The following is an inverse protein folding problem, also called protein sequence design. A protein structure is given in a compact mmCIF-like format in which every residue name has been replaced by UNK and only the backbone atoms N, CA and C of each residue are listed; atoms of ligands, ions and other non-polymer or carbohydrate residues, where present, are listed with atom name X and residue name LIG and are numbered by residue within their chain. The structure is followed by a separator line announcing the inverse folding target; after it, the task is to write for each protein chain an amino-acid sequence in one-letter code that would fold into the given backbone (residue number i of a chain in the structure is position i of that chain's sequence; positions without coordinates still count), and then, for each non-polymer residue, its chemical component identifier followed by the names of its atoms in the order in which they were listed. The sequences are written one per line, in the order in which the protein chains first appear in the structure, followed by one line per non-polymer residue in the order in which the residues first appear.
data_IF_723751053616
#
_entry.id   IF_723751053616
#
_cell.length_a   1.000
_cell.length_b   1.000
_cell.length_c   1.000
_cell.angle_alpha   90.00
_cell.angle_beta   90.00
_cell.angle_gamma   90.00
#
_symmetry.space_group_name_H-M   'P 1'
#
loop_
_entity.id
_entity.type
_entity.pdbx_description
1 polymer ?
#
# COMPACT_ATOMS: atom_id res chain seq x y z
N UNK A 1 5.18 18.45 -2.04
CA UNK A 1 4.80 17.29 -0.83
C UNK A 1 3.80 16.54 -1.06
N UNK A 2 4.28 15.23 -0.97
CA UNK A 2 3.25 14.33 -0.95
C UNK A 2 2.25 14.28 0.03
N UNK A 3 0.92 14.23 -0.11
CA UNK A 3 -0.40 14.53 0.36
C UNK A 3 -0.57 13.23 1.64
N UNK A 4 -0.13 11.86 0.43
CA UNK A 4 -0.16 10.64 1.35
C UNK A 4 0.32 10.78 2.60
N UNK A 5 1.80 10.91 2.24
CA UNK A 5 2.85 11.11 3.68
C UNK A 5 2.29 12.22 4.70
N UNK A 6 1.76 13.36 4.21
CA UNK A 6 1.66 13.86 5.04
C UNK A 6 0.39 13.52 6.17
N UNK A 7 -0.92 12.58 5.43
CA UNK A 7 -2.09 12.19 5.92
C UNK A 7 -1.30 10.93 6.80
N UNK A 8 -0.58 10.16 6.11
CA UNK A 8 -0.03 8.88 7.38
C UNK A 8 0.59 9.46 8.17
N UNK A 9 1.20 10.44 8.42
CA UNK A 9 2.54 10.89 9.15
C UNK A 9 1.72 10.95 10.75
N UNK A 10 0.46 12.00 9.97
CA UNK A 10 -0.06 12.48 11.36
C UNK A 10 -1.51 11.16 11.99
N UNK A 11 -1.70 10.42 10.80
CA UNK A 11 -2.71 9.34 11.10
C UNK A 11 -2.05 8.29 11.89
N UNK A 12 -0.73 7.71 11.62
CA UNK A 12 -0.51 7.29 12.05
C UNK A 12 -0.90 5.95 13.51
N UNK A 13 -0.51 7.20 14.90
CA UNK A 13 -0.38 6.70 16.08
C UNK A 13 -2.12 6.26 16.26
N UNK A 14 -3.46 6.20 15.80
CA UNK A 14 -4.45 6.38 15.33
C UNK A 14 -4.90 4.91 14.30
N UNK A 15 -4.09 4.56 13.72
CA UNK A 15 -3.94 3.58 12.58
C UNK A 15 -4.62 2.38 12.79
N UNK A 16 -4.02 1.94 14.37
CA UNK A 16 -4.52 0.35 14.15
C UNK A 16 -5.90 0.44 15.31
N UNK A 17 -6.72 1.42 15.04
CA UNK A 17 -7.54 1.49 15.82
C UNK A 17 -8.84 1.37 14.49
N UNK A 18 -8.89 1.64 13.02
CA UNK A 18 -9.45 0.97 12.14
C UNK A 18 -10.00 -0.41 12.14
N UNK A 19 -11.06 -0.50 11.56
CA UNK A 19 -11.63 -1.65 11.60
C UNK A 19 -11.12 -3.00 11.03
N UNK A 20 -10.44 -2.38 9.59
CA UNK A 20 -9.92 -2.97 8.98
C UNK A 20 -8.44 -3.59 9.27
N UNK A 21 -8.25 -3.28 10.38
CA UNK A 21 -6.55 -3.85 10.90
C UNK A 21 -7.09 -5.20 11.32
N UNK A 22 -7.69 -5.23 11.87
CA UNK A 22 -8.81 -6.48 13.19
C UNK A 22 -8.34 -8.27 12.60
N UNK A 23 -8.66 -8.26 11.43
CA UNK A 23 -8.16 -9.87 10.94
C UNK A 23 -7.00 -9.69 10.42
N UNK A 24 -5.90 -8.98 10.82
CA UNK A 24 -4.33 -9.59 10.72
C UNK A 24 -3.90 -10.89 10.53
N UNK A 25 -4.25 -11.29 11.54
CA UNK A 25 -4.02 -13.09 11.75
C UNK A 25 -4.25 -14.14 11.05
N UNK A 26 -5.71 -13.97 10.45
CA UNK A 26 -6.22 -14.61 9.27
C UNK A 26 -5.84 -14.20 8.05
N UNK A 27 -5.20 -12.83 7.64
CA UNK A 27 -4.81 -12.12 6.69
C UNK A 27 -3.53 -12.99 6.44
N UNK A 28 -2.62 -13.19 7.50
CA UNK A 28 -1.41 -13.83 7.39
C UNK A 28 -1.38 -15.29 7.12
N UNK A 29 -2.59 -15.40 7.11
CA UNK A 29 -2.94 -17.38 7.60
C UNK A 29 -3.01 -17.53 5.69
N UNK A 30 -3.89 -16.27 5.37
CA UNK A 30 -4.22 -16.86 4.06
C UNK A 30 -3.14 -16.30 3.05
N UNK A 31 -2.09 -15.14 3.31
CA UNK A 31 -0.91 -14.68 2.70
C UNK A 31 -0.06 -16.10 2.55
N UNK A 32 0.13 -16.67 3.27
CA UNK A 32 0.83 -18.12 3.77
C UNK A 32 1.06 -19.60 2.64
N UNK A 33 -0.67 -19.54 2.95
CA UNK A 33 -1.59 -20.60 1.91
C UNK A 33 -1.65 -20.24 0.52
N UNK A 34 -1.97 -18.70 0.41
CA UNK A 34 -2.42 -18.61 -1.37
C UNK A 34 -0.68 -18.09 -1.41
N UNK A 35 0.30 -18.11 -1.19
CA UNK A 35 1.32 -17.85 -2.10
C UNK A 35 2.40 -19.56 -1.82
N UNK A 36 2.27 -20.11 -0.95
CA UNK A 36 2.47 -21.62 -0.78
C UNK A 36 4.55 -21.00 0.24
N UNK A 37 3.81 -19.77 0.65
CA UNK A 37 5.49 -19.31 1.25
C UNK A 37 6.03 -20.59 2.04
N UNK A 38 7.30 -20.87 1.43
CA UNK A 38 8.25 -21.66 2.56
C UNK A 38 8.73 -21.08 3.48
N UNK A 39 9.00 -21.64 4.75
CA UNK A 39 9.56 -21.45 6.01
C UNK A 39 10.75 -20.64 5.54
N UNK A 40 10.98 -19.35 5.89
CA UNK A 40 12.27 -19.06 6.47
C UNK A 40 12.42 -17.86 5.41
N UNK A 41 11.69 -17.88 4.24
CA UNK A 41 11.63 -17.56 3.24
C UNK A 41 11.72 -16.19 3.23
N UNK A 42 12.50 -14.66 2.49
CA UNK A 42 12.87 -13.17 2.70
C UNK A 42 10.92 -13.20 1.87
N UNK A 43 10.54 -11.77 2.40
CA UNK A 43 9.35 -11.42 1.51
C UNK A 43 9.47 -9.44 2.02
N UNK A 44 9.41 -9.33 0.83
CA UNK A 44 9.15 -7.92 0.32
C UNK A 44 7.66 -7.02 1.22
N UNK A 45 7.48 -6.38 1.69
CA UNK A 45 5.89 -5.75 2.08
C UNK A 45 6.40 -4.16 1.91
N UNK A 46 5.62 -4.04 0.67
CA UNK A 46 5.09 -2.61 -0.20
C UNK A 46 4.60 -1.89 0.93
N UNK A 47 4.62 -0.60 1.18
CA UNK A 47 3.28 -0.40 2.19
C UNK A 47 2.98 -0.57 2.58
N UNK A 48 3.99 -0.59 4.09
CA UNK A 48 3.64 -2.01 5.17
C UNK A 48 2.96 -1.06 6.55
N UNK A 49 3.24 0.50 6.09
CA UNK A 49 2.24 1.04 6.89
C UNK A 49 3.05 0.91 8.49
N UNK A 50 1.98 0.39 9.58
CA UNK A 50 2.53 0.11 10.86
C UNK A 50 2.92 -1.16 11.20
N UNK A 51 3.03 -2.07 10.00
CA UNK A 51 3.94 -3.49 9.49
C UNK A 51 3.09 -4.15 10.48
N UNK A 52 1.36 -4.01 10.23
CA UNK A 52 0.66 -5.37 11.09
C UNK A 52 1.29 -6.41 10.63
N UNK A 53 1.31 -7.15 8.94
CA UNK A 53 1.73 -7.73 8.20
C UNK A 53 3.12 -8.19 8.21
N UNK A 54 4.01 -7.47 8.19
CA UNK A 54 5.48 -7.67 8.07
C UNK A 54 5.99 -8.08 9.91
N UNK A 55 5.14 -7.92 10.70
CA UNK A 55 5.74 -8.02 12.29
C UNK A 55 4.71 -9.88 12.60
N UNK A 56 4.05 -9.86 12.29
CA UNK A 56 2.97 -11.13 12.12
C UNK A 56 3.84 -12.35 11.52
N UNK A 57 3.87 -11.82 10.14
CA UNK A 57 4.87 -12.79 9.32
C UNK A 57 6.34 -12.69 10.04
N UNK A 58 7.38 -11.62 10.64
CA UNK A 58 8.92 -12.39 11.20
C UNK A 58 8.09 -12.93 12.37
N UNK A 59 7.02 -13.11 12.96
CA UNK A 59 6.54 -13.98 14.26
C UNK A 59 6.64 -15.47 13.94
N UNK A 60 6.21 -15.89 13.03
CA UNK A 60 6.09 -16.94 12.22
C UNK A 60 6.83 -17.29 11.73
N UNK A 61 8.34 -16.48 11.52
CA UNK A 61 9.97 -17.07 10.98
C UNK A 61 10.15 -16.88 9.73
N UNK A 62 9.57 -15.86 9.13
CA UNK A 62 9.60 -14.57 7.68
C UNK A 62 10.91 -14.03 8.63
N UNK A 63 11.83 -13.73 6.85
CA UNK A 63 12.66 -12.73 6.94
C UNK A 63 11.82 -11.66 6.49
N UNK A 64 11.43 -10.50 6.88
CA UNK A 64 10.44 -9.41 6.21
C UNK A 64 11.64 -8.02 6.04
N UNK A 65 11.17 -7.35 5.01
CA UNK A 65 11.57 -6.19 4.78
C UNK A 65 10.10 -5.14 4.20
N UNK A 66 9.66 -3.88 5.09
CA UNK A 66 8.70 -3.53 5.12
C UNK A 66 9.30 -1.87 4.28
N UNK A 67 8.63 -1.91 3.61
CA UNK A 67 8.52 -0.76 3.03
C UNK A 67 7.63 0.54 3.34
N UNK A 68 7.67 2.16 3.90
CA UNK A 68 6.86 2.83 3.16
C UNK A 68 7.17 3.99 3.01
N UNK A 69 6.46 5.08 3.01
CA UNK A 69 7.41 6.34 2.63
C UNK A 69 6.80 7.33 3.88
N UNK A 70 6.25 6.93 4.69
CA UNK A 70 5.22 7.72 5.95
C UNK A 70 6.71 7.13 7.05
N UNK A 71 7.13 8.38 7.72
CA UNK A 71 7.93 8.14 8.68
C UNK A 71 7.45 7.69 9.91
N UNK A 72 6.30 8.37 10.38
CA UNK A 72 5.18 8.35 11.31
C UNK A 72 4.65 6.55 11.11
N UNK A 73 4.20 6.11 10.07
CA UNK A 73 3.59 4.23 10.61
C UNK A 73 4.77 3.86 10.74
N UNK A 74 6.19 4.30 10.01
CA UNK A 74 7.54 3.15 10.38
C UNK A 74 8.05 3.10 12.10
N UNK A 75 7.79 5.01 12.16
CA UNK A 75 7.66 4.50 14.05
C UNK A 75 6.70 3.83 14.87
N UNK A 76 5.67 3.49 14.01
CA UNK A 76 4.56 2.54 14.63
C UNK A 76 4.97 1.01 14.65
N UNK A 77 5.48 0.41 13.51
CA UNK A 77 6.08 -0.58 12.85
C UNK A 77 7.05 -0.84 13.83
N UNK A 78 7.92 -0.19 14.27
CA UNK A 78 9.14 -0.37 14.86
C UNK A 78 8.94 -0.77 16.35
N UNK A 79 7.84 0.45 16.92
CA UNK A 79 6.89 -0.50 18.18
C UNK A 79 6.87 -1.00 17.93
N UNK A 80 6.11 -2.01 17.45
CA UNK A 80 4.97 -2.92 16.84
C UNK A 80 5.74 -4.25 17.19
N UNK A 81 6.81 -4.16 15.95
CA UNK A 81 7.97 -5.40 16.11
C UNK A 81 8.85 -5.73 17.22
N UNK A 82 9.65 -3.79 18.41
CA UNK A 82 10.09 -4.32 19.37
C UNK A 82 8.88 -4.92 20.37
N UNK A 83 7.54 -4.91 20.54
CA UNK A 83 6.44 -4.74 21.94
C UNK A 83 6.50 -6.32 20.77
N UNK A 84 6.24 -7.12 20.21
CA UNK A 84 6.31 -8.75 19.38
C UNK A 84 7.85 -9.07 19.65
N UNK A 85 9.10 -8.40 19.93
CA UNK A 85 10.35 -9.40 19.98
C UNK A 85 10.61 -10.05 18.95
N UNK A 86 10.80 -9.38 17.36
CA UNK A 86 10.91 -9.77 16.24
C UNK A 86 12.04 -9.24 16.08
N UNK A 87 12.60 -8.94 14.94
CA UNK A 87 13.12 -8.06 14.06
C UNK A 87 12.21 -8.17 12.80
N UNK A 88 12.43 -6.77 12.02
CA UNK A 88 11.71 -6.58 10.39
C UNK A 88 12.63 -5.66 9.93
N UNK A 89 13.11 -5.57 8.71
CA UNK A 89 14.19 -4.21 8.30
C UNK A 89 13.47 -3.18 7.56
N UNK A 90 13.23 -2.14 8.62
CA UNK A 90 12.48 -0.94 7.97
C UNK A 90 12.67 -0.08 6.56
N UNK A 91 12.83 0.26 5.84
CA UNK A 91 13.10 1.16 4.34
C UNK A 91 12.01 2.00 4.56
N UNK A 92 12.06 3.25 4.97
CA UNK A 92 11.64 5.15 4.29
C UNK A 92 11.43 4.77 3.05
N UNK A 93 11.06 4.74 2.17
CA UNK A 93 11.01 4.90 0.58
C UNK A 93 9.60 5.29 -0.09
N UNK A 94 9.76 6.06 -1.25
CA UNK A 94 8.68 6.15 -2.03
C UNK A 94 8.61 5.00 -2.80
N UNK A 95 7.46 4.32 -2.79
CA UNK A 95 7.31 2.95 -3.84
C UNK A 95 7.82 2.93 -5.14
N UNK A 96 7.28 4.23 -5.81
CA UNK A 96 7.32 4.48 -6.98
C UNK A 96 8.94 4.91 -7.19
N UNK A 97 9.93 4.93 -6.40
CA UNK A 97 11.43 5.50 -6.38
C UNK A 97 12.54 4.02 -5.87
N UNK A 98 12.01 3.28 -5.06
CA UNK A 98 12.60 1.95 -4.44
C UNK A 98 12.99 1.67 -5.24
N UNK A 99 14.52 1.01 -5.00
CA UNK A 99 14.77 -0.22 -6.07
C UNK A 99 16.03 -1.14 -4.55
N UNK A 100 15.66 -2.05 -5.11
CA UNK A 100 15.93 -3.22 -4.10
C UNK A 100 17.45 -3.87 -4.43
N UNK A 101 18.71 -3.95 -3.57
CA UNK A 101 19.59 -4.43 -3.65
C UNK A 101 19.41 -6.01 -4.12
N UNK A 102 18.72 -6.11 -3.20
CA UNK A 102 18.58 -8.22 -2.76
C UNK A 102 17.07 -8.44 -3.45
N UNK A 103 17.39 -9.96 -4.02
CA UNK A 103 15.71 -10.43 -4.50
C UNK A 103 14.99 -11.25 -3.66
N UNK A 104 13.62 -10.93 -3.50
CA UNK A 104 12.76 -11.57 -2.44
C UNK A 104 12.15 -12.99 -2.55
N UNK A 105 12.25 -13.82 -2.24
CA UNK A 105 11.35 -14.86 -2.26
C UNK A 105 9.61 -14.31 -2.41
N UNK A 106 8.93 -13.91 -1.94
CA UNK A 106 8.03 -13.19 -2.47
C UNK A 106 7.29 -11.71 -2.19
N UNK A 107 6.55 -11.01 -2.78
CA UNK A 107 6.33 -9.84 -2.21
C UNK A 107 4.51 -9.72 -1.95
N UNK A 108 4.66 -8.59 -1.19
CA UNK A 108 3.22 -8.31 0.07
C UNK A 108 2.99 -6.73 -1.09
N UNK A 109 1.44 -6.09 -1.47
CA UNK A 109 1.20 -4.72 -1.24
C UNK A 109 -0.42 -4.54 -0.86
N UNK A 110 -0.35 -4.60 0.73
CA UNK A 110 -1.86 -4.78 0.75
C UNK A 110 -2.14 -3.73 1.54
N UNK A 111 -3.86 -3.47 1.79
CA UNK A 111 -4.43 -2.17 2.27
C UNK A 111 -4.03 -1.13 1.32
N UNK A 112 -4.18 -1.38 0.09
CA UNK A 112 -3.66 -0.12 -1.28
C UNK A 112 -2.73 0.58 -0.32
N UNK A 113 -1.50 0.01 -0.25
CA UNK A 113 -0.34 -0.04 0.51
C UNK A 113 0.18 1.36 0.04
N UNK A 114 0.80 1.09 -0.93
CA UNK A 114 1.24 2.41 -2.22
C UNK A 114 0.07 2.73 -3.55
N UNK A 115 -0.40 1.54 -3.62
CA UNK A 115 -0.96 1.37 -4.56
C UNK A 115 -2.44 2.10 -5.08
N UNK A 116 -2.79 2.55 -6.21
CA UNK A 116 -4.20 3.27 -6.09
C UNK A 116 -3.22 5.05 -4.96
N UNK A 117 -3.00 4.73 -4.28
CA UNK A 117 -2.22 6.29 -3.70
C UNK A 117 -1.87 7.19 -4.17
N UNK A 118 -2.89 7.88 -5.19
CA UNK A 118 -1.43 9.12 -5.41
C UNK A 118 -1.80 10.51 -5.33
N UNK A 119 -0.48 11.25 -5.49
CA UNK A 119 -0.58 12.70 -5.24
C UNK A 119 -1.27 13.40 -6.23
N UNK A 120 -2.03 14.42 -5.95
CA UNK A 120 -2.56 15.41 -6.49
C UNK A 120 -1.88 15.84 -8.01
N UNK A 121 -0.77 15.88 -7.94
CA UNK A 121 0.06 16.48 -8.98
C UNK A 121 0.63 15.43 -10.14
N UNK A 122 0.15 13.33 -9.47
CA UNK A 122 0.93 12.64 -10.11
C UNK A 122 0.09 11.93 -10.91
N UNK A 123 0.58 11.34 -12.32
CA UNK A 123 -0.03 10.60 -13.22
C UNK A 123 -0.33 9.49 -12.97
N UNK A 124 -1.39 8.80 -12.53
CA UNK A 124 -2.33 7.52 -11.96
C UNK A 124 -1.65 6.29 -12.68
N UNK A 125 -1.58 6.52 -13.97
CA UNK A 125 -1.46 5.49 -14.51
C UNK A 125 -0.06 5.28 -14.56
N UNK A 126 0.96 6.07 -14.44
CA UNK A 126 2.44 6.35 -14.28
C UNK A 126 3.03 5.73 -12.81
N UNK A 127 2.29 6.07 -11.83
CA UNK A 127 2.57 5.80 -10.66
C UNK A 127 2.33 4.38 -10.19
N UNK A 128 1.17 4.01 -10.51
CA UNK A 128 0.95 2.24 -10.26
C UNK A 128 2.02 1.93 -11.13
N UNK A 129 2.38 1.97 -12.15
CA UNK A 129 2.84 1.19 -13.40
C UNK A 129 4.90 1.23 -12.74
N UNK A 130 4.97 2.13 -12.10
CA UNK A 130 6.41 2.39 -11.35
C UNK A 130 6.38 1.26 -10.04
N UNK A 131 5.43 1.43 -9.58
CA UNK A 131 5.17 0.82 -8.07
C UNK A 131 5.04 -0.83 -8.71
N UNK A 132 4.70 -1.33 -9.54
CA UNK A 132 4.36 -2.14 -9.94
C UNK A 132 6.02 -3.01 -10.33
N UNK A 133 6.66 -2.29 -11.50
CA UNK A 133 7.75 -2.66 -11.83
C UNK A 133 9.01 -2.43 -11.11
N UNK A 134 8.60 -1.39 -9.90
CA UNK A 134 10.05 -1.91 -8.84
C UNK A 134 9.95 -3.43 -7.90
N UNK A 135 8.34 -3.34 -7.45
CA UNK A 135 8.30 -4.46 -6.99
C UNK A 135 9.17 -6.14 -8.17
N UNK A 136 8.55 -5.88 -8.66
CA UNK A 136 8.74 -7.00 -10.01
C UNK A 136 10.29 -7.29 -10.40
N UNK A 137 11.29 -6.08 -10.37
CA UNK A 137 12.40 -6.33 -10.13
C UNK A 137 13.56 -6.65 -9.31
N UNK A 138 12.44 -6.76 -7.72
CA UNK A 138 12.50 -7.25 -6.48
C UNK A 138 12.52 -8.31 -6.30
N UNK A 139 11.55 -9.13 -7.12
CA UNK A 139 11.27 -10.41 -6.59
C UNK A 139 12.00 -11.45 -7.67
N UNK A 140 12.72 -12.97 -7.52
CA UNK A 140 13.23 -13.53 -7.41
C UNK A 140 12.58 -14.02 -8.90
N UNK A 141 12.83 -14.28 -9.99
CA UNK A 141 12.17 -15.54 -10.92
C UNK A 141 10.71 -15.87 -10.67
N UNK A 142 9.67 -16.03 -11.29
CA UNK A 142 8.70 -17.20 -10.87
C UNK A 142 8.05 -16.75 -9.53
N UNK A 143 8.70 -15.70 -8.44
CA UNK A 143 8.42 -15.22 -7.06
C UNK A 143 6.92 -15.19 -7.30
N UNK A 144 6.08 -14.91 -6.07
CA UNK A 144 4.60 -14.84 -6.06
C UNK A 144 4.45 -13.32 -5.48
N UNK A 145 3.50 -12.56 -6.18
CA UNK A 145 3.33 -11.46 -5.88
C UNK A 145 1.43 -11.04 -5.40
N UNK A 146 1.73 -10.67 -3.71
CA UNK A 146 0.00 -10.26 -3.77
C UNK A 146 -0.54 -8.94 -3.17
N UNK A 147 -1.49 -8.82 -4.45
CA UNK A 147 -1.84 -7.31 -4.44
C UNK A 147 -3.35 -7.15 -3.98
N UNK A 148 -3.78 -5.62 -3.50
CA UNK A 148 -5.36 -5.59 -2.98
C UNK A 148 -5.25 -4.18 -3.70
N UNK A 149 -6.13 -3.96 -4.53
CA UNK A 149 -6.58 -2.53 -5.01
C UNK A 149 -8.07 -2.20 -4.61
N UNK A 150 -8.48 -0.92 -4.98
CA UNK A 150 -9.39 -0.58 -4.94
C UNK A 150 -10.59 -0.99 -5.87
N UNK A 151 -11.61 -1.31 -5.46
CA UNK A 151 -12.63 -1.95 -6.73
C UNK A 151 -13.09 -1.07 -7.31
N UNK A 152 -12.81 -0.32 -8.53
CA UNK A 152 -13.60 0.23 -9.57
C UNK A 152 -14.91 0.62 -9.67
N UNK A 153 -15.53 -0.67 -9.61
CA UNK A 153 -16.93 -0.63 -9.64
C UNK A 153 -17.86 -0.33 -8.18
N UNK A 154 -17.14 0.13 -6.78
CA UNK A 154 -17.57 0.72 -5.91
C UNK A 154 -17.91 1.97 -6.42
N UNK A 155 -17.17 3.10 -6.45
CA UNK A 155 -17.29 4.31 -6.57
C UNK A 155 -18.34 4.76 -7.85
N UNK A 156 -18.34 3.88 -8.64
CA UNK A 156 -19.17 3.28 -10.31
C UNK A 156 -20.68 3.35 -9.91
N UNK A 157 -21.02 2.69 -9.11
CA UNK A 157 -22.38 2.67 -8.13
C UNK A 157 -22.53 3.59 -7.17
N UNK A 158 -21.63 4.10 -6.43
CA UNK A 158 -22.06 5.15 -5.01
C UNK A 158 -22.46 6.36 -5.75
N UNK A 159 -21.17 6.96 -6.69
CA UNK A 159 -21.20 7.90 -7.23
C UNK A 159 -22.02 9.24 -8.03
N UNK A 160 -22.72 10.00 -7.74
CA UNK A 160 -23.82 10.55 -8.56
C UNK A 160 -23.32 11.72 -9.39
N UNK A 161 -24.18 12.11 -10.71
CA UNK A 161 -23.56 13.22 -11.55
C UNK A 161 -23.24 14.34 -10.82
N UNK A 162 -24.02 14.74 -9.34
CA UNK A 162 -23.48 15.66 -8.89
C UNK A 162 -22.28 15.50 -8.41
N UNK A 163 -21.78 14.45 -7.86
CA UNK A 163 -20.47 14.12 -7.47
C UNK A 163 -19.26 14.21 -8.36
N UNK A 164 -20.09 14.16 -9.57
CA UNK A 164 -18.82 14.09 -11.00
C UNK A 164 -18.76 15.76 -11.18
N UNK A 165 -19.54 16.18 -11.11
CA UNK A 165 -19.74 18.20 -11.50
C UNK A 165 -18.64 18.71 -10.71
N UNK A 166 -18.87 17.94 -9.26
CA UNK A 166 -18.20 18.68 -8.11
C UNK A 166 -16.53 18.38 -7.90
N UNK A 167 -16.19 17.70 -8.99
CA UNK A 167 -15.07 16.28 -8.92
C UNK A 167 -14.43 15.43 -7.69
N UNK A 168 -15.81 14.98 -7.11
CA UNK A 168 -15.15 14.36 -6.10
C UNK A 168 -15.09 12.79 -6.76
N UNK A 169 -15.29 12.15 -7.59
CA UNK A 169 -15.23 11.48 -8.66
C UNK A 169 -15.17 12.06 -9.91
N UNK A 170 -13.70 11.21 -10.97
CA UNK A 170 -14.02 11.60 -12.29
C UNK A 170 -14.12 9.90 -12.61
N UNK A 171 -15.10 9.61 -13.80
CA UNK A 171 -15.46 8.27 -14.20
C UNK A 171 -14.35 7.94 -15.56
N UNK A 172 -13.74 8.78 -15.73
CA UNK A 172 -12.74 8.50 -16.95
C UNK A 172 -11.73 7.96 -16.44
N UNK A 173 -11.21 8.79 -15.56
CA UNK A 173 -9.78 8.06 -14.70
C UNK A 173 -10.12 7.15 -13.91
N UNK A 174 -11.24 6.88 -13.07
CA UNK A 174 -12.16 6.22 -12.03
C UNK A 174 -11.06 6.98 -10.60
N UNK A 175 -11.05 7.92 -10.27
CA UNK A 175 -9.94 8.55 -9.25
C UNK A 175 -11.18 9.08 -8.34
N UNK A 176 -10.95 8.62 -6.90
CA UNK A 176 -11.59 9.70 -6.10
C UNK A 176 -11.23 10.38 -5.39
N UNK A 177 -12.08 11.57 -4.88
CA UNK A 177 -11.21 13.01 -4.18
C UNK A 177 -11.82 13.03 -3.30
N UNK A 178 -10.93 12.79 -2.32
CA UNK A 178 -11.42 13.43 -0.68
C UNK A 178 -11.01 14.27 0.14
N UNK A 179 -11.25 14.61 1.07
CA UNK A 179 -10.70 15.93 2.15
C UNK A 179 -10.84 15.05 3.13
N UNK A 180 -9.54 15.10 3.56
CA UNK A 180 -9.26 14.48 4.77
C UNK A 180 -8.73 15.15 5.97
N UNK A 181 -9.26 15.42 7.56
CA UNK A 181 -9.24 16.27 8.57
C UNK A 181 -8.34 15.39 9.27
N UNK A 182 -6.66 15.82 10.20
CA UNK A 182 -6.21 15.40 10.70
C UNK A 182 -5.46 16.79 11.85
N UNK A 183 -5.02 15.96 13.22
CA UNK A 183 -4.70 17.07 13.93
C UNK A 183 -3.57 17.69 14.20
N UNK A 184 -3.24 18.47 14.54
CA UNK A 184 -2.17 18.90 14.18
C UNK A 184 -1.49 20.04 15.78
N UNK A 185 -0.22 20.14 16.09
CA UNK A 185 -0.16 21.34 17.50
C UNK A 185 -0.54 22.33 16.94
N UNK A 186 -0.79 22.58 15.75
CA UNK A 186 -1.84 24.15 15.26
C UNK A 186 -2.97 23.98 15.32
N UNK A 187 -3.58 22.62 15.49
CA UNK A 187 -5.25 22.58 15.52
C UNK A 187 -4.85 22.08 13.58
N UNK A 188 -6.51 21.84 13.77
CA UNK A 188 -7.33 20.85 12.79
C UNK A 188 -6.66 21.58 11.59
N UNK A 189 -5.92 20.51 10.44
CA UNK A 189 -5.48 20.80 9.11
C UNK A 189 -6.38 20.02 7.79
N UNK A 190 -6.37 19.99 6.61
CA UNK A 190 -6.51 19.06 5.82
C UNK A 190 -5.89 19.10 4.67
N UNK A 191 -6.57 18.05 4.46
CA UNK A 191 -5.76 17.62 2.98
C UNK A 191 -6.43 16.54 2.40
N UNK A 192 -6.16 17.16 0.37
CA UNK A 192 -6.98 16.91 -0.67
C UNK A 192 -5.94 15.56 -0.87
N UNK A 193 -6.71 14.04 -0.92
CA UNK A 193 -6.45 12.83 -1.19
C UNK A 193 -7.06 12.33 -2.58
N UNK A 194 -6.05 11.89 -3.34
CA UNK A 194 -6.45 11.24 -4.62
C UNK A 194 -6.52 9.41 -4.25
N UNK A 195 -7.30 8.69 -4.57
CA UNK A 195 -7.59 7.14 -4.29
C UNK A 195 -7.84 6.76 -6.03
N UNK A 196 -7.09 6.35 -7.18
CA UNK A 196 -7.28 6.16 -8.08
C UNK A 196 -8.02 4.38 -7.83
N UNK A 197 -9.03 4.39 -8.26
CA UNK A 197 -9.55 2.49 -8.20
C UNK A 197 -9.68 1.83 -9.41
N UNK A 198 -9.77 0.37 -9.46
CA UNK A 198 -9.36 -0.52 -10.43
C UNK A 198 -10.46 -1.21 -11.16
N UNK A 199 -10.89 -1.07 -12.48
CA UNK A 199 -11.78 -2.38 -12.94
C UNK A 199 -10.79 -3.52 -12.83
N UNK A 200 -11.24 -4.91 -12.43
CA UNK A 200 -10.93 -6.40 -12.44
C UNK A 200 -9.95 -6.87 -13.98
N UNK A 201 -10.55 -5.86 -14.79
CA UNK A 201 -10.17 -6.51 -16.19
C UNK A 201 -8.35 -5.51 -16.52
N UNK A 202 -8.46 -4.47 -15.71
CA UNK A 202 -7.05 -3.43 -15.65
C UNK A 202 -5.82 -3.96 -15.14
N UNK A 203 -6.01 -5.18 -14.23
CA UNK A 203 -5.54 -6.06 -13.59
C UNK A 203 -4.94 -7.21 -14.12
N UNK A 204 -6.04 -7.98 -14.84
CA UNK A 204 -5.78 -9.19 -15.45
C UNK A 204 -4.87 -9.16 -16.94
N UNK A 205 -5.54 -7.64 -17.80
CA UNK A 205 -4.50 -8.05 -19.14
C UNK A 205 -3.13 -7.41 -19.07
N UNK A 206 -2.07 -8.06 -19.44
CA UNK A 206 -0.81 -7.34 -19.84
C UNK A 206 -0.79 -6.49 -20.40
N UNK A 207 0.02 -5.20 -19.49
CA UNK A 207 0.13 -3.67 -20.27
C UNK A 207 0.81 -3.92 -21.45
N UNK A 208 0.75 -4.22 -22.63
CA UNK A 208 1.16 -4.05 -23.52
C UNK A 208 1.78 -2.62 -24.20
N UNK A 209 2.65 -2.09 -23.57
CA UNK A 209 3.44 -1.11 -23.69
C UNK A 209 3.98 -1.37 -25.00
N UNK A 210 4.01 -0.80 -25.68
CA UNK A 210 5.12 -0.14 -27.02
C UNK A 210 6.72 -0.07 -26.62
N UNK A 211 7.39 -1.45 -26.11
CA UNK A 211 8.71 -1.79 -25.67
C UNK A 211 8.71 -2.71 -24.82
N UNK A 212 8.62 -4.23 -24.94
CA UNK A 212 8.84 -5.22 -24.49
C UNK A 212 10.41 -5.58 -24.94
#
# INVERSE_FOLDING_TARGET
MNEWKTFFDNFAPNYMQEVFTRNTLAEVDFLIEEMQLAPGCTILDMGCGTGRHSVELARRGYSVTGVDLSSGMLAEAEKAAHAAGVQVEWVQADATQYRSLKLFDAAICLCEGAFGLVSVSEDTEAHDRLILRNISAALKPGAPFLLTALNGLRPIRQHSQEDVDKGVFDPLTLVETSIMEYDTSQGKQSVTLHEKTRLPQELITPQSGPGA
#
